data_IF_652849597932
#
_entry.id   IF_652849597932
#
_cell.length_a   1.000
_cell.length_b   1.000
_cell.length_c   1.000
_cell.angle_alpha   90.00
_cell.angle_beta   90.00
_cell.angle_gamma   90.00
#
_symmetry.space_group_name_H-M   'P 1'
#
loop_
_entity.id
_entity.type
_entity.pdbx_description
1 polymer ?
#
# COMPACT_ATOMS: atom_id res chain seq x y z
N UNK A 1 -6.38 -8.47 -10.12
CA UNK A 1 -5.16 -8.60 -8.76
C UNK A 1 -3.67 -7.87 -9.57
N UNK A 2 -2.88 -7.58 -8.77
CA UNK A 2 -1.68 -6.76 -8.75
C UNK A 2 -0.94 -7.55 -10.10
N UNK A 3 0.34 -6.85 -10.39
CA UNK A 3 1.40 -7.76 -11.38
C UNK A 3 2.29 -8.01 -10.59
N UNK A 4 2.84 -7.62 -9.59
CA UNK A 4 4.08 -7.63 -8.83
C UNK A 4 3.70 -7.25 -7.42
N UNK A 5 4.10 -7.51 -6.05
CA UNK A 5 4.36 -7.01 -4.99
C UNK A 5 6.13 -7.16 -4.37
N UNK A 6 5.91 -6.43 -3.30
CA UNK A 6 7.70 -5.81 -2.58
C UNK A 6 7.12 -5.65 -1.12
N UNK A 7 8.06 -6.04 -0.43
CA UNK A 7 7.98 -5.62 1.11
C UNK A 7 9.67 -5.11 1.32
N UNK A 8 10.01 -4.04 1.85
CA UNK A 8 10.97 -3.70 2.39
C UNK A 8 11.69 -5.28 3.49
N UNK A 9 10.69 -5.38 4.26
CA UNK A 9 10.60 -6.02 5.79
C UNK A 9 9.76 -7.32 5.61
N UNK A 10 10.15 -8.60 6.29
CA UNK A 10 9.28 -9.15 7.02
C UNK A 10 8.93 -9.17 8.22
N UNK A 11 7.47 -9.34 9.01
CA UNK A 11 6.86 -8.92 9.63
C UNK A 11 7.15 -9.12 10.87
N UNK A 12 8.82 -9.16 11.19
CA UNK A 12 9.09 -9.65 12.71
C UNK A 12 9.83 -8.55 13.31
N UNK A 13 10.50 -8.88 14.81
CA UNK A 13 11.14 -7.90 15.46
C UNK A 13 11.09 -6.49 15.45
N UNK A 14 12.21 -5.61 14.66
CA UNK A 14 12.29 -4.46 14.54
C UNK A 14 11.31 -3.70 13.22
N UNK A 15 10.66 -4.69 12.78
CA UNK A 15 9.95 -3.65 11.47
C UNK A 15 8.03 -3.91 12.02
N UNK A 16 8.27 -5.07 13.43
CA UNK A 16 7.36 -4.55 13.88
C UNK A 16 7.00 -3.56 14.91
N UNK A 17 8.04 -3.14 15.46
CA UNK A 17 8.52 -1.83 16.21
C UNK A 17 7.86 -0.69 15.71
N UNK A 18 8.59 -0.51 14.26
CA UNK A 18 8.58 0.36 13.39
C UNK A 18 7.61 0.45 12.69
N UNK A 19 6.23 -0.28 12.97
CA UNK A 19 5.14 -0.39 12.39
C UNK A 19 4.25 0.20 13.22
N UNK A 20 4.42 -0.10 14.55
CA UNK A 20 3.91 0.25 15.59
C UNK A 20 4.05 1.67 15.87
N UNK A 21 5.45 2.35 16.16
CA UNK A 21 5.92 3.67 15.87
C UNK A 21 4.88 4.23 15.12
N UNK A 22 5.06 3.99 13.83
CA UNK A 22 4.66 4.89 12.70
C UNK A 22 3.28 4.60 13.14
N UNK A 23 2.06 3.62 13.35
CA UNK A 23 1.08 4.18 13.73
C UNK A 23 0.66 5.05 14.88
N UNK A 24 1.69 5.39 15.62
CA UNK A 24 1.97 6.46 16.80
C UNK A 24 2.49 7.79 16.70
N UNK A 25 2.67 8.04 15.79
CA UNK A 25 2.99 9.68 15.21
C UNK A 25 4.56 9.69 15.07
N UNK A 26 4.78 8.29 15.71
CA UNK A 26 6.58 8.61 15.90
C UNK A 26 7.73 8.20 15.04
N UNK A 27 7.01 7.14 13.92
CA UNK A 27 8.09 6.52 12.96
C UNK A 27 8.50 7.01 11.98
N UNK A 28 7.98 8.26 11.30
CA UNK A 28 8.48 8.80 9.80
C UNK A 28 10.19 8.03 9.63
N UNK A 29 11.35 8.19 10.34
CA UNK A 29 12.67 8.04 10.30
C UNK A 29 12.37 6.70 9.82
N UNK A 30 11.92 5.60 10.63
CA UNK A 30 11.58 4.26 9.80
C UNK A 30 10.78 4.21 8.78
N UNK A 31 9.54 5.26 8.40
CA UNK A 31 9.08 5.11 6.93
C UNK A 31 9.95 5.54 6.13
N UNK A 32 10.95 6.27 6.33
CA UNK A 32 11.79 6.70 5.24
C UNK A 32 12.78 6.12 5.08
N UNK A 33 13.38 5.55 5.93
CA UNK A 33 14.89 4.24 5.90
C UNK A 33 13.68 2.94 4.77
N UNK A 34 12.82 2.71 5.51
CA UNK A 34 11.99 1.49 5.24
C UNK A 34 11.56 1.82 3.37
N UNK A 35 11.18 3.33 2.73
CA UNK A 35 11.12 3.57 1.64
C UNK A 35 12.78 3.63 0.44
N UNK A 36 13.55 4.06 1.23
CA UNK A 36 14.77 3.52 0.86
C UNK A 36 15.32 2.49 0.66
N UNK A 37 15.12 1.75 1.16
CA UNK A 37 14.96 -0.41 0.79
C UNK A 37 14.16 -0.66 0.01
N UNK A 38 12.73 0.02 -0.34
CA UNK A 38 11.87 -0.34 -0.91
C UNK A 38 12.27 0.22 -2.91
N UNK A 39 13.05 1.35 -2.48
CA UNK A 39 13.14 2.16 -4.35
C UNK A 39 14.40 1.02 -4.28
N UNK A 40 15.72 0.43 -4.16
CA UNK A 40 16.47 -0.46 -4.16
C UNK A 40 16.33 -1.41 -4.76
N UNK A 41 15.34 -2.04 -4.27
CA UNK A 41 13.93 -3.17 -4.70
C UNK A 41 13.46 -3.07 -6.23
N UNK A 42 12.74 -1.75 -5.87
CA UNK A 42 12.19 -1.45 -7.24
C UNK A 42 12.91 -1.59 -8.72
N UNK A 43 14.08 -0.82 -8.00
CA UNK A 43 15.24 -0.36 -9.26
C UNK A 43 15.70 -1.56 -9.74
N UNK A 44 16.29 -2.76 -8.69
CA UNK A 44 17.08 -4.07 -9.14
C UNK A 44 16.01 -5.12 -9.94
N UNK A 45 14.60 -4.66 -9.65
CA UNK A 45 13.53 -5.38 -10.57
C UNK A 45 12.99 -4.75 -11.64
N UNK A 46 13.57 -3.47 -12.26
CA UNK A 46 13.00 -2.67 -13.05
C UNK A 46 11.60 -2.28 -12.64
N UNK A 47 10.96 -1.70 -11.98
CA UNK A 47 9.50 -1.53 -11.83
C UNK A 47 10.02 0.25 -11.30
N UNK A 48 11.19 0.61 -11.10
CA UNK A 48 11.16 2.19 -10.63
C UNK A 48 10.42 2.77 -11.52
N UNK A 49 10.19 2.72 -12.93
CA UNK A 49 9.53 3.33 -13.77
C UNK A 49 8.08 3.15 -14.21
N UNK A 50 7.45 3.64 -12.89
CA UNK A 50 6.05 3.97 -12.42
C UNK A 50 5.58 5.68 -13.26
N UNK A 51 4.23 5.62 -13.39
CA UNK A 51 3.84 6.77 -13.37
C UNK A 51 2.94 7.94 -12.36
N UNK A 52 2.44 6.75 -11.59
CA UNK A 52 1.67 7.24 -10.51
C UNK A 52 2.23 6.32 -9.24
N UNK A 53 2.35 6.86 -7.81
CA UNK A 53 2.04 6.54 -6.66
C UNK A 53 0.88 6.48 -6.10
N UNK A 54 -0.11 6.33 -5.29
CA UNK A 54 -1.01 6.08 -4.69
C UNK A 54 -1.22 5.17 -3.34
N UNK A 55 -2.31 5.17 -2.45
CA UNK A 55 -2.32 4.70 -1.55
C UNK A 55 -3.13 4.04 -0.78
N UNK A 56 -3.25 3.27 -0.33
CA UNK A 56 -4.98 2.05 0.44
C UNK A 56 -5.32 3.58 1.34
N UNK A 57 -6.52 3.68 1.13
CA UNK A 57 -7.41 4.51 1.79
C UNK A 57 -7.55 4.17 3.19
N UNK A 58 -7.88 5.23 4.13
CA UNK A 58 -8.15 4.62 5.42
C UNK A 58 -9.32 5.02 5.91
N UNK A 59 -10.16 4.13 6.62
CA UNK A 59 -11.52 5.25 7.06
C UNK A 59 -11.29 6.15 7.55
N UNK A 60 -12.52 7.17 7.46
CA UNK A 60 -12.39 8.40 8.25
C UNK A 60 -12.03 8.55 9.83
N UNK A 61 -12.65 7.66 10.31
CA UNK A 61 -12.78 7.52 11.87
C UNK A 61 -11.48 7.57 12.20
N UNK A 62 -10.27 6.58 11.69
CA UNK A 62 -9.02 6.17 11.87
C UNK A 62 -8.62 7.38 11.75
N UNK A 63 -8.39 8.05 10.05
CA UNK A 63 -7.84 9.20 9.91
C UNK A 63 -7.95 10.43 10.64
N UNK A 64 -9.14 10.46 11.40
CA UNK A 64 -9.40 11.83 12.43
C UNK A 64 -8.76 11.22 13.63
N UNK A 65 -9.11 10.01 14.20
CA UNK A 65 -8.14 9.39 15.64
C UNK A 65 -6.47 9.49 15.46
N UNK A 66 -6.07 9.82 14.43
CA UNK A 66 -4.51 9.15 13.94
C UNK A 66 -3.97 10.96 13.27
N UNK A 67 -4.76 11.76 12.84
CA UNK A 67 -4.22 12.75 11.97
C UNK A 67 -3.56 12.50 10.86
N UNK A 68 -3.21 11.25 10.56
CA UNK A 68 -2.67 11.30 9.20
C UNK A 68 -3.08 9.86 8.50
N UNK A 69 -2.71 8.94 7.64
CA UNK A 69 -2.72 7.61 7.15
C UNK A 69 -1.30 7.23 6.44
N UNK A 70 -0.96 6.29 6.91
CA UNK A 70 0.70 5.91 7.18
C UNK A 70 0.99 5.52 5.37
N UNK A 71 -0.37 4.39 4.90
CA UNK A 71 0.13 4.45 3.67
C UNK A 71 0.20 5.81 2.97
N UNK A 72 0.17 6.72 3.26
CA UNK A 72 0.04 8.06 2.38
C UNK A 72 1.49 8.79 2.59
N UNK A 73 1.94 8.30 3.60
CA UNK A 73 3.31 8.58 4.31
C UNK A 73 4.34 8.05 3.52
N UNK A 74 4.06 6.93 3.55
CA UNK A 74 5.16 5.93 2.61
C UNK A 74 5.03 5.95 1.15
N UNK A 75 4.16 6.35 0.56
CA UNK A 75 3.64 6.55 -0.48
C UNK A 75 4.26 8.45 -1.33
N UNK A 76 4.18 8.81 -0.53
CA UNK A 76 5.25 10.25 -0.43
C UNK A 76 6.53 10.59 -0.37
N UNK A 77 7.18 9.23 0.56
CA UNK A 77 8.84 9.17 0.31
C UNK A 77 8.83 8.75 -0.83
N UNK A 78 8.10 7.37 -0.77
CA UNK A 78 8.69 6.39 -2.05
C UNK A 78 8.50 7.59 -3.50
N UNK A 79 7.18 7.91 -3.22
CA UNK A 79 7.03 9.27 -4.99
C UNK A 79 8.82 10.33 -5.27
N UNK A 80 8.85 10.71 -3.73
CA UNK A 80 9.96 11.99 -3.67
C UNK A 80 10.76 11.10 -3.42
N UNK A 81 11.87 9.91 -3.74
CA UNK A 81 13.14 9.31 -3.98
C UNK A 81 13.13 8.57 -5.52
N UNK A 82 11.93 8.38 -6.21
CA UNK A 82 11.58 7.80 -7.39
C UNK A 82 11.29 8.85 -8.26
N UNK A 83 11.09 10.45 -8.07
CA UNK A 83 10.42 11.23 -8.60
C UNK A 83 9.34 10.98 -9.41
N UNK A 84 8.56 11.09 -8.57
CA UNK A 84 6.82 10.31 -9.27
C UNK A 84 6.28 11.29 -8.68
N UNK A 85 4.81 10.87 -9.47
CA UNK A 85 3.62 12.07 -9.12
C UNK A 85 2.72 10.88 -8.15
N UNK A 86 2.03 11.62 -7.13
CA UNK A 86 1.33 11.12 -6.68
C UNK A 86 -0.10 11.57 -6.39
N UNK A 87 -1.12 10.53 -6.18
CA UNK A 87 -2.60 11.19 -6.81
C UNK A 87 -3.56 9.79 -5.15
N UNK A 88 -3.64 10.44 -4.42
CA UNK A 88 -4.44 9.96 -3.25
C UNK A 88 -5.89 10.06 -2.95
N UNK A 89 -6.27 10.24 -4.73
CA UNK A 89 -7.95 10.18 -4.82
C UNK A 89 -8.06 9.20 -5.46
N UNK A 90 -7.54 8.39 -6.02
CA UNK A 90 -7.86 7.25 -7.11
C UNK A 90 -8.98 6.36 -6.71
N UNK A 91 -8.47 6.36 -5.20
CA UNK A 91 -9.63 4.75 -4.60
C UNK A 91 -10.55 5.91 -3.21
N UNK A 92 -11.22 5.31 -2.60
CA UNK A 92 -12.10 5.57 -1.81
C UNK A 92 -12.18 4.09 -0.44
N UNK A 93 -12.77 4.51 0.40
CA UNK A 93 -13.22 3.26 1.24
C UNK A 93 -14.56 4.04 2.20
N UNK A 94 -15.17 2.80 2.26
CA UNK A 94 -16.37 2.84 3.26
C UNK A 94 -15.92 3.13 4.21
N UNK A 95 -16.95 3.91 5.54
CA UNK A 95 -16.56 3.96 7.10
C UNK A 95 -16.89 3.23 7.74
N UNK A 96 -17.03 1.55 7.44
CA UNK A 96 -17.30 0.31 8.24
C UNK A 96 -16.50 0.10 9.69
N UNK A 97 -17.44 0.20 11.00
CA UNK A 97 -16.87 -0.17 11.50
C UNK A 97 -16.02 -1.23 12.56
N UNK A 98 -16.49 -2.40 11.48
CA UNK A 98 -15.47 -3.74 12.08
C UNK A 98 -14.14 -3.60 11.85
N UNK A 99 -13.11 -3.85 13.05
CA UNK A 99 -12.20 -4.16 12.92
C UNK A 99 -11.30 -5.21 12.60
N UNK A 100 -10.49 -4.81 11.04
CA UNK A 100 -9.86 -5.74 10.70
C UNK A 100 -9.41 -6.73 11.10
N UNK A 101 -8.52 -6.99 12.42
CA UNK A 101 -7.50 -7.39 12.68
C UNK A 101 -7.77 -8.28 13.36
N UNK A 102 -9.59 -8.45 13.57
CA UNK A 102 -9.73 -9.44 14.30
C UNK A 102 -10.44 -10.72 12.94
N UNK A 103 -10.71 -10.34 11.80
CA UNK A 103 -11.19 -11.10 10.78
C UNK A 103 -9.86 -12.04 10.51
N UNK A 104 -10.41 -13.51 10.08
CA UNK A 104 -9.75 -14.49 9.32
C UNK A 104 -9.38 -14.20 8.01
N UNK A 105 -8.31 -15.24 7.14
CA UNK A 105 -8.26 -14.53 6.35
C UNK A 105 -9.39 -14.31 5.47
N UNK A 106 -10.18 -15.68 4.78
CA UNK A 106 -11.51 -15.38 4.22
C UNK A 106 -12.76 -14.24 4.00
N UNK A 107 -12.46 -14.27 5.77
CA UNK A 107 -13.41 -12.91 6.18
C UNK A 107 -12.53 -11.48 5.30
N UNK A 108 -11.29 -11.42 5.37
CA UNK A 108 -10.44 -10.43 5.36
C UNK A 108 -10.74 -9.92 3.69
N UNK A 109 -11.29 -11.13 2.75
CA UNK A 109 -11.21 -10.84 1.46
C UNK A 109 -12.69 -10.26 1.47
N UNK A 110 -13.60 -11.15 2.09
CA UNK A 110 -14.82 -10.65 1.73
C UNK A 110 -15.01 -9.38 2.22
N UNK A 111 -14.66 -9.29 3.35
CA UNK A 111 -14.56 -7.76 3.68
C UNK A 111 -13.90 -6.28 2.72
N UNK A 112 -12.74 -6.69 2.24
CA UNK A 112 -11.78 -5.73 1.18
C UNK A 112 -13.14 -5.60 0.11
N UNK A 113 -13.83 -6.57 -0.42
CA UNK A 113 -14.40 -6.55 -1.10
C UNK A 113 -15.93 -5.10 -1.07
N UNK A 114 -16.01 -5.06 0.36
CA UNK A 114 -16.96 -4.65 0.29
C UNK A 114 -16.96 -2.78 0.75
N UNK A 115 -15.78 -2.41 0.83
CA UNK A 115 -15.16 -1.32 1.76
C UNK A 115 -14.14 -0.37 0.75
N UNK A 116 -13.64 -1.14 -0.18
CA UNK A 116 -12.86 -0.06 -1.23
C UNK A 116 -13.56 -0.20 -2.66
N UNK A 117 -13.90 1.27 -3.09
CA UNK A 117 -14.38 1.51 -4.06
C UNK A 117 -13.06 2.64 -4.81
N UNK A 118 -13.87 2.53 -6.36
CA UNK A 118 -13.64 3.95 -7.05
C UNK A 118 -13.59 5.21 -6.63
N UNK A 119 -12.85 5.98 -6.59
CA UNK A 119 -13.23 7.46 -6.54
C UNK A 119 -14.29 7.96 -7.67
N UNK A 120 -15.23 8.01 -7.82
CA UNK A 120 -16.26 9.02 -9.45
C UNK A 120 -15.78 9.75 -9.88
N UNK A 121 -14.88 10.55 -8.95
CA UNK A 121 -13.88 11.72 -9.29
C UNK A 121 -12.22 11.84 -9.11
N UNK A 122 -11.92 10.33 -9.48
CA UNK A 122 -10.42 9.87 -10.17
C UNK A 122 -10.36 9.81 -11.66
N UNK A 123 -9.11 10.44 -11.64
CA UNK A 123 -8.75 10.49 -13.26
C UNK A 123 -8.70 8.67 -13.54
N UNK A 124 -8.92 8.65 -15.12
CA UNK A 124 -8.60 7.52 -15.76
C UNK A 124 -7.03 6.55 -15.75
N UNK A 125 -6.53 5.72 -15.47
CA UNK A 125 -5.41 5.28 -15.69
C UNK A 125 -4.78 4.41 -16.99
N UNK A 126 -5.68 5.05 -17.35
CA UNK A 126 -5.36 4.65 -19.51
C UNK A 126 -3.73 3.68 -19.73
N UNK A 127 -3.46 3.20 -20.18
CA UNK A 127 -1.77 2.75 -19.91
C UNK A 127 -1.18 3.25 -19.27
N UNK A 128 -1.18 3.57 -17.56
CA UNK A 128 -0.44 3.84 -16.58
C UNK A 128 -0.38 2.86 -15.76
N UNK A 129 1.01 3.11 -15.70
CA UNK A 129 2.28 1.97 -14.10
C UNK A 129 1.62 2.34 -13.25
N UNK A 130 0.78 1.64 -11.73
CA UNK A 130 0.66 2.51 -10.55
C UNK A 130 1.75 1.66 -9.34
N UNK A 131 1.59 2.49 -8.80
CA UNK A 131 2.47 1.83 -7.50
C UNK A 131 1.51 2.15 -6.31
N UNK A 132 0.78 1.07 -5.79
CA UNK A 132 0.11 1.60 -4.57
C UNK A 132 0.40 0.74 -3.13
N UNK A 133 0.98 1.60 -2.45
CA UNK A 133 1.87 1.51 -1.10
C UNK A 133 0.45 1.08 0.09
N UNK A 134 0.95 0.51 0.97
CA UNK A 134 -0.06 0.17 2.53
C UNK A 134 1.70 0.06 3.59
N UNK A 135 0.91 -0.55 4.82
CA UNK A 135 2.07 -0.09 5.56
C UNK A 135 2.43 -1.84 5.88
N UNK A 136 0.97 -2.90 5.91
CA UNK A 136 1.45 -4.21 6.13
C UNK A 136 0.81 -5.15 4.76
N UNK A 137 1.67 -5.69 4.30
CA UNK A 137 0.67 -6.84 3.40
C UNK A 137 0.57 -8.28 4.42
N UNK A 138 -0.49 -8.48 4.50
CA UNK A 138 -0.87 -9.59 5.03
C UNK A 138 -1.21 -10.99 4.37
N UNK A 139 -2.73 -11.25 4.50
CA UNK A 139 -3.47 -12.20 3.29
C UNK A 139 -3.70 -11.65 1.54
N UNK A 140 -2.77 -10.33 1.35
CA UNK A 140 -3.11 -9.93 0.33
C UNK A 140 -4.63 -8.82 -0.55
N UNK A 141 -5.35 -9.27 0.66
CA UNK A 141 -7.04 -9.31 0.26
C UNK A 141 -7.13 -7.62 -0.07
N UNK A 142 -6.29 -6.48 0.97
CA UNK A 142 -6.49 -5.36 0.41
C UNK A 142 -6.01 -4.97 -0.66
N UNK A 143 -4.76 -5.20 -0.92
CA UNK A 143 -4.02 -5.19 -2.35
C UNK A 143 -4.55 -5.75 -3.56
N UNK A 144 -4.84 -6.50 -3.30
CA UNK A 144 -6.09 -7.24 -4.58
C UNK A 144 -7.30 -6.33 -4.88
N UNK A 145 -7.77 -6.08 -3.83
CA UNK A 145 -9.06 -5.24 -4.49
C UNK A 145 -8.50 -4.22 -4.59
N UNK A 146 -7.71 -2.71 -4.04
CA UNK A 146 -7.46 -1.88 -4.71
C UNK A 146 -7.08 -2.31 -5.96
N UNK A 147 -5.97 -3.25 -6.32
CA UNK A 147 -5.40 -3.13 -7.47
C UNK A 147 -6.79 -3.72 -8.75
N UNK A 148 -7.48 -4.31 -8.65
CA UNK A 148 -8.37 -4.73 -9.38
C UNK A 148 -9.24 -3.24 -9.54
N UNK A 149 -9.81 -2.34 -8.57
CA UNK A 149 -10.19 -1.45 -8.88
C UNK A 149 -9.33 -0.70 -9.98
N UNK A 150 -7.72 -0.61 -9.94
CA UNK A 150 -6.93 0.34 -10.70
C UNK A 150 -7.06 -0.08 -12.02
N UNK A 151 -6.80 -1.22 -12.10
CA UNK A 151 -7.17 -2.15 -13.32
C UNK A 151 -8.52 -1.56 -14.09
N UNK A 152 -9.74 -1.47 -13.09
CA UNK A 152 -10.74 -1.37 -13.98
C UNK A 152 -10.69 0.20 -13.91
N UNK A 153 -10.06 1.12 -13.39
CA UNK A 153 -9.89 2.48 -14.16
C UNK A 153 -9.23 2.58 -15.28
N UNK A 154 -8.40 1.40 -15.62
CA UNK A 154 -7.93 1.76 -17.09
C UNK A 154 -5.70 1.22 -16.65
N UNK A 155 -5.58 0.91 -15.31
CA UNK A 155 -3.85 0.80 -15.23
C UNK A 155 -3.51 -0.37 -16.08
N UNK A 156 -2.40 -0.47 -16.84
CA UNK A 156 -1.82 -1.28 -17.20
C UNK A 156 -1.02 -2.37 -16.50
N UNK A 157 -0.30 -1.76 -15.27
CA UNK A 157 0.71 -2.54 -14.40
C UNK A 157 0.07 -1.83 -13.10
N UNK A 158 0.18 -2.87 -11.93
CA UNK A 158 -0.19 -2.34 -10.85
C UNK A 158 1.04 -2.62 -9.74
N UNK A 159 2.09 -2.40 -9.12
CA UNK A 159 2.55 -2.99 -8.59
C UNK A 159 2.03 -2.87 -6.80
N UNK A 160 2.37 -3.56 -5.87
CA UNK A 160 1.54 -3.32 -4.49
C UNK A 160 3.32 -3.49 -4.01
N UNK A 161 3.61 -2.46 -2.69
CA UNK A 161 4.21 -1.86 -2.20
C UNK A 161 3.97 -1.57 -0.72
N UNK A 162 5.04 -2.57 0.27
CA UNK A 162 4.72 -2.61 2.15
C UNK A 162 5.89 -2.36 2.15
N UNK A 163 5.84 -1.63 3.61
CA UNK A 163 7.10 -1.87 4.58
C UNK A 163 7.28 -2.97 4.98
N UNK A 164 6.31 -3.73 5.63
CA UNK A 164 6.22 -5.38 5.68
C UNK A 164 5.56 -6.47 5.27
N UNK A 165 5.81 -7.76 5.24
CA UNK A 165 4.83 -8.38 5.28
C UNK A 165 4.81 -9.58 6.19
N UNK A 166 3.87 -10.06 5.91
CA UNK A 166 3.80 -11.50 6.95
C UNK A 166 3.75 -13.21 6.11
N UNK A 167 3.98 -13.11 4.63
CA UNK A 167 4.57 -14.12 4.08
C UNK A 167 5.64 -14.33 3.56
N UNK A 168 6.64 -14.73 3.92
CA UNK A 168 8.01 -15.06 3.43
C UNK A 168 7.98 -15.06 2.10
N UNK A 169 7.42 -15.18 1.54
CA UNK A 169 7.49 -15.39 -0.43
C UNK A 169 7.20 -14.53 -0.58
N UNK A 170 6.77 -13.12 -0.35
CA UNK A 170 6.66 -11.72 -0.82
C UNK A 170 7.96 -11.22 -0.39
N UNK A 171 8.42 -11.19 0.92
CA UNK A 171 9.65 -10.45 0.78
C UNK A 171 11.02 -10.76 0.32
N UNK A 172 11.21 -12.10 -0.16
CA UNK A 172 11.91 -12.36 -0.89
C UNK A 172 12.52 -12.19 -2.54
N UNK A 173 12.66 -11.21 -2.50
CA UNK A 173 13.50 -10.95 -4.01
C UNK A 173 14.43 -12.16 -4.04
N UNK A 174 13.85 -12.98 -5.01
CA UNK A 174 14.99 -13.97 -5.03
C UNK A 174 16.39 -13.56 -5.23
N UNK A 175 17.19 -14.15 -3.86
CA UNK A 175 18.56 -13.82 -4.44
C UNK A 175 18.88 -14.76 -5.41
#
# INVERSE_FOLDING_TARGET
MFDYAVSAFSYEDIAVKGIYALKNGHGTNFAQYACDVLCDKLENDGMSKADIVTAVPMSRRKKLSRGYNQAEIIAKYLAGNLGLATDFKLLKRTSDSLEQHRLNSRQRHEFAERIYYKNPKGVGLKNKTVIICDDVFTTGATMNKCSAILKEMGAEKVYCVSICCTDKKISCTKE
#
